data_IF_043300410122
#
_entry.id   IF_043300410122
#
_cell.length_a   1.000
_cell.length_b   1.000
_cell.length_c   1.000
_cell.angle_alpha   90.00
_cell.angle_beta   90.00
_cell.angle_gamma   90.00
#
_symmetry.space_group_name_H-M   'P 1'
#
loop_
_entity.id
_entity.type
_entity.pdbx_description
1 polymer ?
#
# COMPACT_ATOMS: atom_id res chain seq x y z
N UNK A 1 4.18 13.26 -21.86
CA UNK A 1 6.04 13.57 -22.04
C UNK A 1 6.52 11.55 -22.15
N UNK A 2 5.77 10.70 -21.83
CA UNK A 2 6.02 9.11 -22.35
C UNK A 2 5.79 9.46 -23.87
N UNK A 3 4.32 8.98 -24.33
CA UNK A 3 4.01 9.19 -25.52
C UNK A 3 2.99 10.35 -26.51
N UNK A 4 4.35 11.62 -25.89
CA UNK A 4 4.07 12.76 -26.98
C UNK A 4 2.71 12.94 -27.12
N UNK A 5 1.42 13.11 -25.79
CA UNK A 5 0.46 13.48 -26.21
C UNK A 5 0.49 15.27 -24.91
N UNK A 6 -0.69 15.87 -25.71
CA UNK A 6 -0.87 16.87 -25.49
C UNK A 6 -0.09 18.22 -25.55
N UNK A 7 0.75 17.71 -26.69
CA UNK A 7 2.02 18.65 -26.52
C UNK A 7 2.77 18.78 -26.79
N UNK A 8 3.51 17.57 -25.99
CA UNK A 8 4.77 17.46 -24.70
C UNK A 8 5.60 16.28 -26.00
N UNK A 9 6.62 16.61 -26.34
CA UNK A 9 7.39 15.54 -27.00
C UNK A 9 7.55 13.90 -26.54
N UNK A 10 7.57 13.61 -27.53
CA UNK A 10 7.84 11.68 -27.16
C UNK A 10 8.88 11.53 -26.83
N UNK A 11 9.25 11.65 -25.16
CA UNK A 11 10.91 11.23 -24.94
C UNK A 11 10.45 9.65 -23.98
N UNK A 12 9.76 8.71 -24.40
CA UNK A 12 9.79 7.26 -23.89
C UNK A 12 10.17 7.29 -22.54
N UNK A 13 10.70 6.54 -22.13
CA UNK A 13 11.74 6.03 -20.95
C UNK A 13 12.35 7.45 -19.53
N UNK A 14 13.15 8.46 -20.85
CA UNK A 14 13.23 9.88 -20.27
C UNK A 14 12.72 10.67 -20.14
N UNK A 15 11.21 10.62 -20.96
CA UNK A 15 9.71 11.65 -20.32
C UNK A 15 9.63 10.97 -18.71
N UNK A 16 9.17 9.57 -18.84
CA UNK A 16 8.97 8.52 -17.14
C UNK A 16 9.62 9.52 -16.30
N UNK A 17 10.94 9.48 -16.52
CA UNK A 17 11.96 10.09 -15.05
C UNK A 17 11.83 11.65 -15.11
N UNK A 18 11.98 12.29 -16.00
CA UNK A 18 11.31 13.92 -16.12
C UNK A 18 10.09 14.14 -15.20
N UNK A 19 9.24 12.95 -15.71
CA UNK A 19 7.73 13.31 -14.86
C UNK A 19 7.73 13.15 -13.85
N UNK A 20 8.26 12.02 -13.45
CA UNK A 20 8.68 11.42 -11.72
C UNK A 20 8.79 12.72 -11.01
N UNK A 21 10.04 13.04 -11.57
CA UNK A 21 10.98 13.97 -10.78
C UNK A 21 10.27 15.40 -10.74
N UNK A 22 9.50 15.32 -11.63
CA UNK A 22 8.39 16.77 -11.38
C UNK A 22 7.74 16.69 -10.84
N UNK A 23 6.68 15.27 -10.57
CA UNK A 23 5.75 15.06 -9.53
C UNK A 23 6.56 15.25 -8.15
N UNK A 24 7.64 14.69 -8.01
CA UNK A 24 8.21 14.83 -6.51
C UNK A 24 8.87 16.10 -5.69
N UNK A 25 9.47 16.88 -7.11
CA UNK A 25 9.04 18.12 -6.80
C UNK A 25 8.16 19.10 -6.57
N UNK A 26 6.86 18.97 -7.04
CA UNK A 26 5.38 19.44 -6.78
C UNK A 26 4.80 19.10 -5.60
N UNK A 27 5.25 17.91 -5.18
CA UNK A 27 5.04 16.93 -3.84
C UNK A 27 5.77 18.27 -2.50
N UNK A 28 7.10 18.24 -3.00
CA UNK A 28 7.87 18.54 -1.81
C UNK A 28 7.59 20.15 -1.77
N UNK A 29 7.18 20.87 -2.64
CA UNK A 29 7.00 22.74 -2.98
C UNK A 29 5.66 22.64 -2.33
N UNK A 30 4.34 21.27 -2.40
CA UNK A 30 3.05 21.34 -1.64
C UNK A 30 3.72 21.49 -0.12
N UNK A 31 3.92 20.48 0.26
CA UNK A 31 4.42 20.38 2.15
C UNK A 31 5.41 21.95 2.51
N UNK A 32 5.97 22.08 1.62
CA UNK A 32 7.05 23.35 2.33
C UNK A 32 5.98 24.37 2.32
N UNK A 33 5.53 24.84 1.15
CA UNK A 33 4.20 26.08 1.36
C UNK A 33 2.91 25.51 2.14
N UNK A 34 2.09 24.18 2.54
CA UNK A 34 1.77 23.81 3.92
C UNK A 34 2.11 24.37 5.02
N UNK A 35 3.41 23.80 5.49
CA UNK A 35 4.19 23.73 6.44
C UNK A 35 4.16 24.94 6.87
N UNK A 36 4.63 26.13 5.88
CA UNK A 36 4.87 27.02 6.06
C UNK A 36 3.68 28.28 6.42
N UNK A 37 2.31 28.20 5.56
CA UNK A 37 1.24 28.36 6.01
C UNK A 37 0.41 27.60 7.14
N UNK A 38 0.32 26.75 7.51
CA UNK A 38 -0.32 26.35 8.75
C UNK A 38 0.28 25.98 9.83
N UNK A 39 1.23 25.75 9.90
CA UNK A 39 2.50 24.51 11.27
C UNK A 39 2.91 26.19 11.76
N UNK A 40 2.90 26.68 13.01
CA UNK A 40 3.79 27.17 13.42
C UNK A 40 5.07 27.19 13.71
N UNK A 41 6.04 27.34 13.16
CA UNK A 41 7.31 26.55 13.17
C UNK A 41 7.95 27.76 14.45
N UNK A 42 7.69 28.38 15.23
CA UNK A 42 7.94 28.87 16.29
C UNK A 42 7.77 28.38 17.32
N UNK A 43 6.81 27.43 17.61
CA UNK A 43 6.59 26.45 18.40
C UNK A 43 6.89 25.14 18.29
N UNK A 44 7.50 24.82 17.04
CA UNK A 44 7.94 23.68 16.93
C UNK A 44 9.31 23.39 16.79
N UNK A 45 10.16 24.87 17.13
CA UNK A 45 11.30 25.18 16.24
C UNK A 45 12.03 24.50 15.44
N UNK A 46 11.03 24.47 14.30
CA UNK A 46 11.40 23.99 12.84
C UNK A 46 12.48 25.33 12.34
N UNK A 47 13.65 24.67 11.81
CA UNK A 47 15.03 25.69 11.43
C UNK A 47 15.70 25.75 12.48
N UNK A 48 15.81 25.15 13.30
CA UNK A 48 16.47 25.38 14.95
C UNK A 48 17.61 24.00 14.93
N UNK A 49 18.90 24.31 14.37
CA UNK A 49 19.33 22.94 14.55
C UNK A 49 19.99 22.89 15.88
N UNK A 50 19.78 22.09 16.56
CA UNK A 50 19.85 21.42 17.99
C UNK A 50 21.20 20.53 17.89
N UNK A 51 21.99 20.18 19.17
CA UNK A 51 22.68 18.95 19.25
C UNK A 51 21.98 17.41 18.78
N UNK A 52 22.75 16.78 17.77
CA UNK A 52 22.09 15.47 18.24
C UNK A 52 22.00 14.85 19.12
N UNK A 53 21.06 14.40 19.31
CA UNK A 53 20.39 13.50 20.71
C UNK A 53 20.67 12.20 20.27
N UNK A 54 21.89 11.66 20.58
CA UNK A 54 22.45 10.04 19.88
C UNK A 54 20.98 8.96 21.02
N UNK A 55 20.57 9.19 21.93
CA UNK A 55 19.67 8.59 22.47
C UNK A 55 18.36 8.27 22.33
N UNK A 56 18.00 9.79 21.60
CA UNK A 56 16.90 9.91 21.07
C UNK A 56 16.76 9.26 19.53
N UNK A 57 18.01 9.45 18.71
CA UNK A 57 18.03 9.14 17.35
C UNK A 57 17.87 7.45 17.46
N UNK A 58 18.94 6.90 18.90
CA UNK A 58 18.48 5.22 19.25
C UNK A 58 17.20 4.62 19.36
N UNK A 59 16.16 5.63 20.42
CA UNK A 59 15.26 5.01 20.88
C UNK A 59 14.02 5.39 19.25
N UNK A 60 14.25 6.38 18.30
CA UNK A 60 13.61 6.19 16.97
C UNK A 60 14.15 5.11 16.14
N UNK A 61 15.33 4.56 16.16
CA UNK A 61 15.86 3.43 15.02
C UNK A 61 15.26 2.53 15.79
N UNK A 62 15.21 1.85 17.05
CA UNK A 62 14.75 1.15 17.58
C UNK A 62 13.15 0.27 17.40
N UNK A 63 12.57 1.56 16.65
CA UNK A 63 11.56 1.71 16.34
C UNK A 63 10.96 0.91 14.82
N UNK A 64 11.84 2.18 13.98
CA UNK A 64 12.27 2.38 12.62
C UNK A 64 12.72 1.00 12.08
N UNK A 65 13.79 -0.14 12.61
CA UNK A 65 14.64 -1.13 12.23
C UNK A 65 13.66 -2.13 11.63
N UNK A 66 12.28 -2.33 12.92
CA UNK A 66 11.24 -3.37 12.02
C UNK A 66 10.51 -3.11 11.24
N UNK A 67 10.19 -1.58 10.78
CA UNK A 67 9.60 -1.20 9.88
C UNK A 67 10.38 -1.40 8.42
N UNK A 68 11.34 -0.73 8.94
CA UNK A 68 12.53 -1.63 7.10
C UNK A 68 12.86 -2.69 6.98
N UNK A 69 12.30 -3.34 7.63
CA UNK A 69 12.33 -4.82 7.68
C UNK A 69 11.37 -5.57 7.30
N UNK A 70 10.32 -4.90 7.17
CA UNK A 70 9.24 -5.11 7.29
C UNK A 70 8.56 -4.59 5.40
N UNK A 71 8.79 -3.60 5.28
CA UNK A 71 9.37 -3.57 3.40
C UNK A 71 10.20 -4.07 2.60
N UNK A 72 11.32 -4.08 3.27
CA UNK A 72 12.54 -5.22 2.75
C UNK A 72 12.01 -6.54 2.29
N UNK A 73 10.92 -7.31 3.83
CA UNK A 73 9.84 -8.70 3.03
C UNK A 73 8.80 -8.35 2.41
N UNK A 74 8.30 -7.57 2.23
CA UNK A 74 7.04 -7.35 1.47
C UNK A 74 7.50 -6.67 0.25
N UNK A 75 8.30 -5.87 -0.83
CA UNK A 75 9.25 -5.90 -1.61
C UNK A 75 9.36 -7.19 -1.90
N UNK A 76 10.13 -8.30 -1.17
CA UNK A 76 10.97 -9.61 -1.65
C UNK A 76 9.86 -10.39 -1.84
N UNK A 77 8.43 -10.54 -1.22
CA UNK A 77 7.14 -11.57 -1.96
C UNK A 77 6.62 -10.80 -2.81
N UNK A 78 6.33 -9.18 -3.45
CA UNK A 78 6.04 -8.43 -4.55
C UNK A 78 6.56 -9.49 -5.74
N UNK A 79 8.36 -9.53 -5.23
CA UNK A 79 9.52 -10.06 -6.83
C UNK A 79 8.98 -11.27 -7.04
N UNK A 80 9.05 -12.18 -5.44
CA UNK A 80 8.96 -13.52 -6.12
C UNK A 80 7.41 -13.70 -7.00
N UNK A 81 6.71 -12.66 -6.82
CA UNK A 81 4.66 -12.93 -7.32
C UNK A 81 5.54 -12.33 -8.74
N UNK A 82 6.29 -11.45 -9.43
CA UNK A 82 6.86 -11.28 -10.51
C UNK A 82 7.34 -12.53 -11.21
N UNK A 83 8.60 -12.95 -10.75
CA UNK A 83 9.32 -14.73 -10.96
C UNK A 83 8.49 -15.60 -11.42
N UNK A 84 7.29 -15.75 -10.45
CA UNK A 84 6.40 -16.57 -10.88
C UNK A 84 5.29 -16.25 -11.83
N UNK A 85 5.12 -14.67 -12.30
CA UNK A 85 4.24 -14.87 -13.49
C UNK A 85 5.15 -15.13 -14.73
N UNK A 86 6.62 -14.38 -14.76
CA UNK A 86 7.46 -14.50 -16.07
C UNK A 86 7.88 -16.15 -16.07
N UNK A 87 7.73 -17.14 -15.17
CA UNK A 87 8.08 -18.67 -15.00
C UNK A 87 6.70 -18.73 -15.92
N UNK A 88 5.67 -18.61 -16.04
CA UNK A 88 4.36 -18.76 -16.41
C UNK A 88 4.97 -18.37 -18.14
N UNK A 89 5.29 -17.26 -18.29
CA UNK A 89 5.87 -16.85 -19.75
C UNK A 89 5.38 -15.38 -20.01
N UNK A 90 5.67 -14.99 -21.21
CA UNK A 90 5.69 -13.12 -21.74
C UNK A 90 4.42 -12.61 -21.76
N UNK A 91 3.15 -13.66 -21.98
CA UNK A 91 1.66 -12.64 -21.96
C UNK A 91 1.46 -12.95 -20.68
N UNK A 92 1.44 -13.54 -19.62
CA UNK A 92 1.09 -13.55 -18.06
C UNK A 92 1.57 -12.62 -17.23
N UNK A 93 2.80 -12.05 -17.60
CA UNK A 93 4.08 -11.13 -16.97
C UNK A 93 3.28 -9.83 -17.55
N UNK A 94 3.08 -9.34 -19.04
CA UNK A 94 2.25 -8.43 -19.56
C UNK A 94 0.69 -8.11 -18.64
N UNK A 95 0.01 -9.31 -18.72
CA UNK A 95 -0.93 -9.18 -18.22
C UNK A 95 -1.04 -8.44 -16.87
N UNK A 96 -0.18 -9.02 -15.82
CA UNK A 96 0.29 -8.84 -14.54
C UNK A 96 0.36 -7.27 -14.52
N UNK A 97 1.56 -6.84 -15.12
CA UNK A 97 1.90 -5.37 -15.09
C UNK A 97 1.33 -4.40 -15.81
N UNK A 98 0.14 -4.91 -16.44
CA UNK A 98 -0.99 -3.59 -16.66
C UNK A 98 -2.41 -4.41 -15.65
N UNK A 99 -2.26 -5.06 -14.75
CA UNK A 99 -3.32 -5.06 -13.52
C UNK A 99 -2.63 -4.42 -12.59
N UNK A 100 -1.69 -4.66 -12.31
CA UNK A 100 -0.78 -3.82 -11.20
C UNK A 100 -0.50 -2.34 -11.10
N UNK A 101 -0.52 -1.83 -12.50
CA UNK A 101 -0.42 -0.55 -13.04
C UNK A 101 -1.94 -0.27 -11.90
N UNK A 102 -3.04 -0.28 -12.74
CA UNK A 102 -4.29 -0.15 -12.20
C UNK A 102 -4.45 -0.66 -10.29
N UNK A 103 -3.96 -1.55 -10.26
CA UNK A 103 -4.04 -1.77 -8.49
C UNK A 103 -3.58 -0.81 -7.67
N UNK A 104 -2.04 -0.69 -8.37
CA UNK A 104 -1.12 0.77 -7.48
C UNK A 104 -1.58 1.77 -7.66
N UNK A 105 -2.71 2.09 -8.65
CA UNK A 105 -3.55 3.26 -8.50
C UNK A 105 -4.70 3.73 -6.87
N UNK A 106 -5.37 2.39 -7.07
CA UNK A 106 -6.22 2.25 -5.94
C UNK A 106 -5.43 2.21 -4.96
N UNK A 107 -4.51 1.25 -4.42
CA UNK A 107 -3.92 1.52 -3.73
C UNK A 107 -3.19 2.53 -2.76
N UNK A 108 -2.64 3.45 -3.64
CA UNK A 108 -2.50 4.82 -3.29
C UNK A 108 -3.30 4.92 -2.33
N UNK A 109 -4.93 5.19 -2.33
CA UNK A 109 -5.80 5.97 -1.57
C UNK A 109 -6.01 4.33 -0.25
N UNK A 110 -6.01 3.31 -0.23
CA UNK A 110 -5.63 2.86 0.87
C UNK A 110 -4.85 2.72 1.85
N UNK A 111 -3.26 2.89 0.92
CA UNK A 111 -1.96 3.36 1.74
C UNK A 111 -2.28 4.86 2.38
N UNK A 112 -2.71 5.77 1.95
CA UNK A 112 -3.23 7.43 2.70
C UNK A 112 -3.48 7.30 3.81
N UNK A 113 -5.05 6.55 3.34
CA UNK A 113 -5.74 6.43 4.72
C UNK A 113 -5.14 5.35 5.68
N UNK A 114 -4.61 4.41 5.90
CA UNK A 114 -3.94 3.67 6.75
C UNK A 114 -2.81 4.33 7.08
N UNK A 115 -1.97 5.05 6.22
CA UNK A 115 -0.99 6.04 7.11
C UNK A 115 -2.00 7.01 7.71
N UNK A 116 -2.51 7.67 7.34
CA UNK A 116 -2.90 8.73 7.60
C UNK A 116 -3.54 8.37 9.74
N UNK A 117 -4.51 7.14 9.45
CA UNK A 117 -5.21 6.29 11.16
C UNK A 117 -3.49 5.69 11.55
N UNK A 118 -2.69 5.13 11.14
CA UNK A 118 -1.55 5.31 12.38
C UNK A 118 -1.38 6.23 12.92
N UNK A 119 -1.01 7.56 12.24
CA UNK A 119 -0.84 8.61 12.83
C UNK A 119 -1.77 9.08 14.09
N UNK A 120 -3.08 9.09 13.71
CA UNK A 120 -3.87 9.46 14.35
C UNK A 120 -4.09 8.35 15.66
N UNK A 121 -3.89 6.80 15.54
CA UNK A 121 -3.65 5.83 16.55
C UNK A 121 -2.83 6.47 17.35
N UNK A 122 -1.38 6.80 17.09
CA UNK A 122 -0.46 7.17 18.05
C UNK A 122 -0.57 8.50 19.02
N UNK A 123 -1.28 9.64 17.95
CA UNK A 123 -1.77 10.72 18.85
C UNK A 123 -2.98 10.41 20.05
N UNK A 124 -4.14 9.24 19.52
CA UNK A 124 -4.86 8.66 20.71
C UNK A 124 -4.11 8.27 21.85
N UNK A 125 -3.25 7.26 21.64
CA UNK A 125 -2.47 6.80 22.85
C UNK A 125 -1.51 8.04 23.63
N UNK A 126 -0.96 8.60 22.71
CA UNK A 126 -0.52 9.83 23.44
C UNK A 126 -1.39 10.42 24.28
N UNK A 127 -2.95 10.97 23.96
CA UNK A 127 -3.61 11.13 24.97
C UNK A 127 -4.40 10.86 25.99
N UNK A 128 -4.07 9.81 25.80
CA UNK A 128 -4.25 8.35 27.03
C UNK A 128 -6.26 7.81 26.56
N UNK A 129 -6.37 8.04 25.11
CA UNK A 129 -7.66 7.51 24.97
C UNK A 129 -7.77 6.60 23.97
N UNK A 130 -6.82 5.36 24.58
CA UNK A 130 -6.77 4.40 23.43
C UNK A 130 -8.32 3.42 23.39
N UNK A 131 -9.16 3.29 24.23
CA UNK A 131 -10.55 3.09 23.60
C UNK A 131 -10.98 3.70 22.62
N UNK A 132 -11.12 4.47 22.20
CA UNK A 132 -11.30 5.16 21.01
C UNK A 132 -10.14 4.75 19.40
N UNK A 133 -9.59 3.93 19.98
CA UNK A 133 -8.36 3.55 18.65
C UNK A 133 -9.90 2.28 17.82
N UNK A 134 -10.24 1.61 17.90
CA UNK A 134 -10.76 0.75 17.18
C UNK A 134 -12.12 1.51 16.79
N UNK A 135 -13.57 2.26 17.71
CA UNK A 135 -14.19 3.07 16.66
C UNK A 135 -13.40 3.99 15.85
N UNK A 136 -12.01 4.41 15.27
CA UNK A 136 -11.26 5.44 14.95
C UNK A 136 -10.82 4.50 13.40
N UNK A 137 -10.57 3.55 13.62
CA UNK A 137 -10.01 2.32 12.69
C UNK A 137 -11.12 2.44 11.87
N UNK A 138 -12.77 1.89 12.39
CA UNK A 138 -13.47 1.78 11.99
C UNK A 138 -14.16 2.50 11.07
N UNK A 139 -14.26 3.73 11.48
CA UNK A 139 -14.31 5.06 10.79
C UNK A 139 -13.49 5.20 9.31
N UNK A 140 -12.46 5.09 9.37
CA UNK A 140 -11.51 4.85 8.48
C UNK A 140 -11.75 4.22 7.26
N UNK A 141 -11.98 3.49 7.82
CA UNK A 141 -12.25 2.06 6.79
C UNK A 141 -13.35 2.01 5.82
N UNK A 142 -14.33 2.68 6.61
CA UNK A 142 -16.01 3.54 5.53
C UNK A 142 -15.42 4.62 4.95
N UNK A 143 -14.68 5.49 5.43
CA UNK A 143 -14.35 6.67 4.26
C UNK A 143 -13.09 5.81 3.71
N UNK A 144 -12.36 5.25 3.54
CA UNK A 144 -11.45 4.38 2.37
C UNK A 144 -12.56 4.14 1.50
N UNK A 145 -13.29 3.29 1.78
CA UNK A 145 -14.55 2.39 1.34
C UNK A 145 -15.14 3.53 0.19
N UNK A 146 -15.51 4.77 0.97
CA UNK A 146 -16.25 5.87 -0.05
C UNK A 146 -15.44 6.22 -1.17
N UNK A 147 -14.37 6.11 -0.62
CA UNK A 147 -13.00 6.27 -2.25
C UNK A 147 -13.35 5.26 -3.34
N UNK A 148 -12.70 4.11 -2.62
CA UNK A 148 -12.31 3.07 -3.32
C UNK A 148 -13.09 2.35 -3.86
N UNK A 149 -14.07 2.62 -2.90
CA UNK A 149 -15.30 1.26 -4.06
C UNK A 149 -16.07 2.10 -4.93
N UNK A 150 -16.63 3.64 -5.06
CA UNK A 150 -17.21 3.85 -6.41
C UNK A 150 -15.84 3.72 -7.88
N UNK A 151 -14.74 4.45 -7.28
CA UNK A 151 -13.49 4.51 -8.21
C UNK A 151 -13.71 2.84 -9.23
N UNK A 152 -13.65 1.36 -8.01
CA UNK A 152 -13.53 0.18 -8.44
C UNK A 152 -14.21 -0.45 -8.62
N UNK A 153 -15.59 -0.01 -8.52
CA UNK A 153 -16.96 -0.21 -9.64
C UNK A 153 -17.02 -0.05 -10.86
N UNK A 154 -16.20 1.73 -10.93
CA UNK A 154 -16.31 2.22 -12.15
C UNK A 154 -15.51 1.46 -13.35
N UNK A 155 -14.32 1.32 -12.89
CA UNK A 155 -13.15 0.31 -13.42
C UNK A 155 -13.74 -1.10 -13.83
N UNK A 156 -14.47 -1.57 -12.93
CA UNK A 156 -15.10 -2.91 -13.28
C UNK A 156 -16.07 -2.94 -14.34
N UNK A 157 -17.27 -1.46 -14.37
CA UNK A 157 -17.81 -1.53 -15.36
C UNK A 157 -17.54 -1.47 -16.85
N UNK A 158 -16.13 -0.46 -16.19
CA UNK A 158 -15.91 -0.06 -17.80
C UNK A 158 -14.11 -0.72 -17.73
N UNK A 159 -13.98 -1.72 -17.85
CA UNK A 159 -12.72 -2.55 -17.70
C UNK A 159 -11.92 -2.27 -19.02
N UNK A 160 -12.35 -2.56 -20.47
CA UNK A 160 -11.69 -2.19 -21.58
C UNK A 160 -11.68 -0.75 -21.78
N UNK A 161 -12.33 -0.26 -21.28
CA UNK A 161 -11.51 1.89 -21.81
C UNK A 161 -10.90 2.06 -20.68
N UNK A 162 -10.46 1.21 -19.63
CA UNK A 162 -9.44 1.85 -18.68
C UNK A 162 -8.13 0.89 -18.96
N UNK A 163 -8.27 -0.23 -19.15
CA UNK A 163 -7.10 -0.97 -20.10
C UNK A 163 -6.49 -0.49 -21.27
N UNK A 164 -7.31 -0.03 -22.09
CA UNK A 164 -6.88 0.74 -23.31
C UNK A 164 -5.81 2.09 -22.40
N UNK A 165 -5.82 2.53 -21.86
CA UNK A 165 -5.11 3.44 -21.48
C UNK A 165 -3.37 3.08 -21.47
N UNK A 166 -3.41 1.72 -21.10
CA UNK A 166 -2.15 1.18 -20.98
C UNK A 166 -1.72 0.18 -22.05
N UNK A 167 -2.74 -0.42 -22.63
CA UNK A 167 -2.17 -1.18 -24.26
C UNK A 167 -3.33 -0.77 -25.60
N UNK A 168 -2.67 -1.00 -26.63
CA UNK A 168 -3.86 -0.78 -27.83
C UNK A 168 -4.29 -2.38 -28.20
N UNK A 169 -3.24 -3.04 -27.76
CA UNK A 169 -3.29 -4.58 -27.86
C UNK A 169 -4.77 -5.27 -27.47
N UNK A 170 -5.87 -5.25 -28.29
CA UNK A 170 -7.03 -5.82 -27.74
C UNK A 170 -7.32 -7.43 -27.09
N UNK A 171 -6.21 -8.09 -27.84
CA UNK A 171 -6.09 -9.84 -27.66
C UNK A 171 -5.97 -9.43 -25.30
N UNK A 172 -4.98 -8.63 -25.34
CA UNK A 172 -4.23 -8.26 -23.81
C UNK A 172 -5.54 -8.08 -23.25
N UNK A 173 -5.71 -7.15 -23.88
CA UNK A 173 -7.02 -6.67 -22.65
C UNK A 173 -8.02 -7.38 -22.85
N UNK A 174 -8.82 -8.30 -23.27
CA UNK A 174 -9.45 -9.52 -23.05
C UNK A 174 -9.04 -10.59 -22.07
N UNK A 175 -7.63 -10.14 -22.16
CA UNK A 175 -7.17 -11.73 -21.23
C UNK A 175 -6.99 -11.20 -19.61
N UNK A 176 -6.91 -9.58 -19.95
CA UNK A 176 -6.82 -9.22 -18.41
C UNK A 176 -7.73 -8.70 -17.47
N UNK A 177 -9.18 -8.60 -18.34
CA UNK A 177 -10.52 -8.36 -18.20
C UNK A 177 -10.05 -9.30 -16.64
N UNK A 178 -10.31 -11.05 -16.59
CA UNK A 178 -10.92 -11.76 -14.98
C UNK A 178 -9.68 -11.57 -14.53
N UNK A 179 -8.49 -10.90 -14.39
CA UNK A 179 -7.35 -10.95 -13.33
C UNK A 179 -7.54 -9.56 -12.90
N UNK A 180 -8.31 -8.77 -13.67
CA UNK A 180 -8.53 -7.55 -12.92
C UNK A 180 -9.94 -7.15 -11.51
N UNK A 181 -11.04 -8.58 -12.10
CA UNK A 181 -12.03 -8.58 -11.40
C UNK A 181 -11.35 -9.14 -10.16
N UNK A 182 -11.24 -9.93 -10.22
CA UNK A 182 -10.44 -10.73 -9.33
C UNK A 182 -8.81 -9.73 -8.29
N UNK A 183 -8.53 -8.94 -8.71
CA UNK A 183 -7.78 -7.88 -7.85
C UNK A 183 -8.77 -6.79 -7.28
N UNK A 184 -9.65 -6.30 -8.27
CA UNK A 184 -10.61 -5.43 -7.34
C UNK A 184 -11.56 -5.95 -6.62
N UNK A 185 -12.17 -7.31 -6.55
CA UNK A 185 -12.68 -7.96 -5.65
C UNK A 185 -11.85 -8.28 -4.51
N UNK A 186 -10.65 -8.18 -4.33
CA UNK A 186 -9.84 -8.29 -3.43
C UNK A 186 -9.54 -7.21 -2.32
N UNK A 187 -9.66 -5.54 -2.95
CA UNK A 187 -10.10 -4.28 -1.86
C UNK A 187 -11.48 -4.89 -0.80
N UNK A 188 -12.17 -5.34 -0.90
CA UNK A 188 -12.89 -5.77 0.13
C UNK A 188 -12.31 -5.99 1.58
N UNK A 189 -11.19 -6.84 1.15
CA UNK A 189 -10.48 -7.16 2.33
C UNK A 189 -9.01 -6.26 2.56
N UNK A 190 -8.62 -5.59 1.15
CA UNK A 190 -7.73 -5.03 1.31
C UNK A 190 -7.56 -3.68 2.33
N UNK A 191 -8.71 -3.17 2.27
CA UNK A 191 -8.91 -1.78 3.00
C UNK A 191 -8.79 -1.68 4.50
N UNK A 192 -9.95 -3.00 4.96
CA UNK A 192 -9.40 -2.86 6.34
C UNK A 192 -8.84 -4.08 7.01
N UNK A 193 -7.78 -4.63 6.51
CA UNK A 193 -6.52 -5.46 6.30
C UNK A 193 -5.15 -3.70 6.57
N UNK A 194 -5.40 -3.53 5.62
CA UNK A 194 -4.25 -2.78 5.60
C UNK A 194 -4.72 -1.08 6.86
N UNK A 195 -5.95 -0.78 7.10
CA UNK A 195 -6.42 0.15 8.27
C UNK A 195 -6.11 -0.32 9.69
N UNK A 196 -5.97 -1.64 9.45
CA UNK A 196 -5.80 -2.53 11.11
C UNK A 196 -4.27 -2.69 11.17
N UNK A 197 -3.53 -2.96 9.90
CA UNK A 197 -2.53 -3.50 10.25
C UNK A 197 -1.57 -1.85 10.43
N UNK A 198 -1.97 -1.16 9.91
CA UNK A 198 -1.28 -0.08 10.42
C UNK A 198 -1.61 0.90 11.63
N UNK A 199 -3.01 0.37 11.96
CA UNK A 199 -3.23 0.80 13.46
C UNK A 199 -2.25 -0.27 14.63
N UNK A 200 -1.88 -1.45 14.45
CA UNK A 200 -1.01 -1.99 14.69
C UNK A 200 0.37 -1.21 14.80
N UNK A 201 0.89 -0.94 13.80
CA UNK A 201 2.07 -0.01 13.58
C UNK A 201 1.51 1.63 14.64
N UNK A 202 0.60 2.00 14.42
CA UNK A 202 0.59 2.98 15.35
C UNK A 202 -0.02 3.02 16.66
N UNK A 203 0.23 2.03 17.36
CA UNK A 203 0.47 1.57 18.73
C UNK A 203 1.97 1.49 19.32
N UNK A 204 2.86 1.49 18.41
CA UNK A 204 4.30 1.58 18.80
C UNK A 204 4.63 0.02 18.91
N UNK A 205 3.49 -1.07 18.61
CA UNK A 205 4.26 -2.07 19.02
C UNK A 205 4.18 -2.87 17.27
N UNK A 206 5.26 -2.36 16.31
CA UNK A 206 5.92 -2.39 14.98
C UNK A 206 6.38 -3.55 15.08
N UNK A 207 7.48 -4.19 16.29
CA UNK A 207 7.66 -5.71 16.07
C UNK A 207 6.29 -7.13 15.56
N UNK A 208 5.58 -6.72 16.44
CA UNK A 208 4.49 -7.16 16.30
C UNK A 208 3.20 -7.16 14.95
N UNK A 209 3.48 -5.72 14.06
CA UNK A 209 3.29 -5.37 12.83
C UNK A 209 4.08 -6.21 11.89
N UNK A 210 5.44 -6.74 12.37
CA UNK A 210 6.62 -7.31 11.54
C UNK A 210 6.19 -8.69 11.58
N UNK A 211 5.37 -9.20 12.66
CA UNK A 211 5.40 -10.67 13.13
C UNK A 211 4.17 -11.16 12.21
N UNK A 212 3.08 -10.46 11.98
CA UNK A 212 1.72 -10.83 11.62
C UNK A 212 2.43 -10.59 9.91
N UNK A 213 2.97 -9.47 9.15
CA UNK A 213 3.59 -8.96 8.26
C UNK A 213 4.16 -10.87 7.48
N UNK A 214 4.83 -10.56 8.22
CA UNK A 214 5.90 -12.24 7.64
C UNK A 214 5.16 -13.39 7.97
N UNK A 215 4.11 -13.91 8.53
CA UNK A 215 3.34 -14.90 8.60
C UNK A 215 2.57 -14.84 7.33
N UNK A 216 2.14 -13.49 6.92
CA UNK A 216 1.21 -13.36 5.58
C UNK A 216 1.87 -13.40 4.63
N UNK A 217 3.46 -13.19 4.34
CA UNK A 217 4.33 -13.11 3.54
C UNK A 217 4.68 -14.56 3.07
N UNK A 218 4.79 -15.09 4.18
CA UNK A 218 5.39 -16.90 4.10
C UNK A 218 3.94 -17.43 3.49
N UNK A 219 2.75 -17.14 3.75
CA UNK A 219 1.52 -17.70 3.39
C UNK A 219 1.17 -17.36 1.72
N UNK A 220 1.31 -15.98 1.46
CA UNK A 220 1.47 -15.94 0.37
C UNK A 220 2.69 -16.03 -0.65
N UNK A 221 3.83 -16.50 -0.34
CA UNK A 221 4.56 -17.13 -1.09
C UNK A 221 4.54 -18.21 -1.48
N UNK A 222 4.16 -19.13 -0.60
CA UNK A 222 3.36 -20.36 -0.58
C UNK A 222 2.53 -21.45 -1.53
N UNK A 223 1.53 -19.97 -1.12
CA UNK A 223 0.44 -20.03 -2.13
C UNK A 223 0.35 -19.79 -3.36
N UNK A 224 1.27 -18.48 -3.67
CA UNK A 224 1.30 -18.40 -5.77
C UNK A 224 2.88 -19.19 -5.87
N UNK A 225 4.21 -20.12 -4.99
CA UNK A 225 4.03 -20.71 -5.79
C UNK A 225 3.43 -22.17 -5.83
N UNK A 226 2.40 -23.15 -5.15
CA UNK A 226 1.77 -23.74 -5.46
C UNK A 226 0.44 -23.29 -6.93
N UNK A 227 0.15 -22.12 -6.75
CA UNK A 227 -0.56 -22.08 -7.88
C UNK A 227 0.00 -21.87 -9.04
N UNK A 228 1.22 -20.70 -9.38
CA UNK A 228 1.63 -20.61 -10.29
C UNK A 228 2.74 -21.62 -10.86
N UNK A 229 3.98 -22.02 -10.32
CA UNK A 229 4.76 -23.25 -10.56
C UNK A 229 4.12 -24.52 -10.72
N UNK A 230 3.52 -25.01 -9.66
CA UNK A 230 3.06 -26.46 -9.43
C UNK A 230 1.41 -26.85 -10.46
N UNK A 231 0.66 -25.77 -9.87
CA UNK A 231 -0.47 -25.78 -10.86
C UNK A 231 -0.55 -25.14 -12.15
N UNK A 232 0.55 -23.90 -12.32
CA UNK A 232 0.58 -23.74 -13.67
C UNK A 232 -1.15 -22.79 -14.16
N UNK A 233 -1.49 -22.15 -12.93
CA UNK A 233 -3.00 -21.93 -13.36
C UNK A 233 -2.96 -20.71 -13.98
N UNK A 234 -4.15 -20.44 -14.79
CA UNK A 234 -4.45 -19.06 -15.38
C UNK A 234 -4.12 -17.84 -14.50
N UNK A 235 -3.85 -16.88 -14.74
CA UNK A 235 -3.32 -15.21 -14.41
C UNK A 235 -4.07 -15.00 -12.95
N UNK A 236 -5.66 -14.97 -13.65
CA UNK A 236 -6.82 -14.63 -12.55
C UNK A 236 -6.82 -15.36 -11.25
N UNK A 237 -6.09 -17.14 -11.45
CA UNK A 237 -6.51 -17.16 -10.73
C UNK A 237 -4.97 -17.24 -9.38
N UNK A 238 -3.81 -16.97 -10.07
CA UNK A 238 -2.84 -16.18 -9.44
C UNK A 238 -2.94 -14.95 -9.02
N UNK A 239 -4.15 -14.40 -9.77
CA UNK A 239 -3.90 -13.31 -8.57
C UNK A 239 -5.03 -13.35 -7.61
N UNK A 240 -5.54 -14.75 -7.32
CA UNK A 240 -6.02 -14.48 -5.68
C UNK A 240 -4.98 -14.76 -4.65
N UNK A 241 -3.70 -14.88 -4.69
CA UNK A 241 -3.02 -14.68 -4.00
C UNK A 241 -3.27 -13.41 -2.82
N UNK A 242 -3.60 -12.43 -3.73
CA UNK A 242 -4.16 -11.01 -2.81
C UNK A 242 -4.70 -11.31 -2.01
N UNK A 243 -5.81 -12.29 -2.33
CA UNK A 243 -7.06 -12.48 -0.91
C UNK A 243 -6.41 -13.12 0.20
N UNK A 244 -5.75 -14.11 0.06
CA UNK A 244 -4.99 -14.64 0.90
C UNK A 244 -4.01 -14.20 1.68
N UNK A 245 -3.22 -13.18 1.05
CA UNK A 245 -2.10 -11.86 2.11
C UNK A 245 -3.26 -11.01 2.85
N UNK A 246 -4.31 -10.64 2.06
CA UNK A 246 -5.15 -9.69 2.75
C UNK A 246 -5.61 -9.68 3.90
N UNK A 247 -6.42 -11.75 3.97
CA UNK A 247 -7.48 -11.83 4.63
C UNK A 247 -5.92 -12.29 5.88
N UNK A 248 -4.93 -12.84 5.49
CA UNK A 248 -3.93 -13.22 6.53
C UNK A 248 -3.49 -11.99 7.29
N UNK A 249 -3.49 -10.59 6.75
CA UNK A 249 -2.92 -9.49 7.16
C UNK A 249 -4.23 -8.56 8.09
N UNK A 250 -5.74 -9.33 7.69
CA UNK A 250 -6.65 -8.53 8.75
C UNK A 250 -6.48 -9.65 9.89
N UNK A 251 -5.89 -10.28 10.39
CA UNK A 251 -5.81 -11.15 11.56
C UNK A 251 -5.26 -9.52 12.75
N UNK A 252 -4.40 -8.58 11.97
CA UNK A 252 -4.37 -7.49 12.85
C UNK A 252 -5.59 -6.71 13.75
N UNK A 253 -6.96 -7.71 12.84
CA UNK A 253 -7.78 -7.08 13.70
C UNK A 253 -8.19 -7.45 15.37
N UNK A 254 -8.02 -8.48 15.23
CA UNK A 254 -8.27 -9.85 16.35
C UNK A 254 -6.31 -9.57 17.47
N UNK A 255 -5.46 -9.19 17.35
CA UNK A 255 -4.95 -8.39 18.13
C UNK A 255 -5.18 -7.03 18.60
N UNK A 256 -5.97 -5.83 18.03
CA UNK A 256 -6.31 -4.62 18.62
C UNK A 256 -7.45 -5.13 19.42
N UNK A 257 -8.33 -6.25 18.86
CA UNK A 257 -9.43 -6.43 19.49
C UNK A 257 -9.14 -6.94 20.82
N UNK A 258 -8.25 -7.91 21.37
CA UNK A 258 -7.82 -8.26 22.35
C UNK A 258 -7.12 -7.41 23.52
N UNK A 259 -7.00 -5.92 23.04
CA UNK A 259 -6.57 -4.84 23.95
C UNK A 259 -5.09 -5.00 24.68
N UNK A 260 -4.38 -6.05 24.34
CA UNK A 260 -3.14 -6.50 25.14
C UNK A 260 -1.92 -5.51 24.98
N UNK A 261 -2.54 -4.58 23.73
CA UNK A 261 -1.68 -3.35 23.82
C UNK A 261 -1.43 -2.19 24.75
N UNK A 262 -2.51 -1.88 25.52
CA UNK A 262 -3.30 -1.05 25.82
C UNK A 262 -2.46 -0.75 27.14
N UNK A 263 -1.72 -1.64 27.90
CA UNK A 263 -1.10 -1.99 29.56
C UNK A 263 0.48 -1.79 28.99
N UNK A 264 0.80 -1.34 27.81
CA UNK A 264 2.44 -1.46 27.68
C UNK A 264 2.23 0.23 27.67
N UNK A 265 3.15 0.54 28.40
CA UNK A 265 3.63 1.63 28.80
C UNK A 265 4.89 1.98 27.53
N UNK A 266 4.95 2.66 26.96
CA UNK A 266 5.75 3.34 25.68
C UNK A 266 6.64 4.11 26.14
#
# INVERSE_FOLDING_TARGET
MIFGKFGFPALGIAGAAIASSISEAVSVLFFVIYTWKKIDYKKYGLFRFTRVDFRMLGQILSVSIWVMIQHGIAFGGWFIFFIAMEHLGERPLAITNVVRSISSFLFMFVNAFASTNSSLVSNLIGAGESDRVLPLSRRMIGLCYAFVLPIGILIAMFPSTVLRIYTDNSDLIASSIPSLWVMLSSYLFAVPGFIYFFSVSGTGNTRRALEIDMASIFVYVLYILYVAVWLRADVAVCWTTEYVYNIMILSSFFYLWKGNWRNKKI
#
